data_IF_709894019021
#
_entry.id   IF_709894019021
#
_cell.length_a   1.000
_cell.length_b   1.000
_cell.length_c   1.000
_cell.angle_alpha   90.00
_cell.angle_beta   90.00
_cell.angle_gamma   90.00
#
_symmetry.space_group_name_H-M   'P 1'
#
loop_
_entity.id
_entity.type
_entity.pdbx_description
1 polymer ?
#
# COMPACT_ATOMS: atom_id res chain seq x y z
N UNK A 1 -11.44 0.27 -16.54
CA UNK A 1 -10.29 0.95 -15.68
C UNK A 1 -10.70 0.38 -14.59
N UNK A 2 -9.68 -0.40 -13.93
CA UNK A 2 -9.30 -0.91 -12.78
C UNK A 2 -9.49 0.36 -11.85
N UNK A 3 -10.00 0.65 -10.53
CA UNK A 3 -9.86 1.88 -10.11
C UNK A 3 -9.55 1.52 -8.61
N UNK A 4 -7.86 2.05 -7.92
CA UNK A 4 -7.94 2.07 -6.29
C UNK A 4 -8.12 2.46 -5.66
N UNK A 5 -8.73 2.39 -4.56
CA UNK A 5 -9.48 2.90 -3.67
C UNK A 5 -8.77 2.71 -1.85
N UNK A 6 -8.85 3.49 -1.54
CA UNK A 6 -8.53 3.39 0.29
C UNK A 6 -6.88 2.76 0.81
N UNK A 7 -6.09 3.62 -0.14
CA UNK A 7 -4.78 3.37 0.25
C UNK A 7 -4.14 3.80 1.44
N UNK A 8 -3.33 2.78 2.43
CA UNK A 8 -2.84 2.64 3.72
C UNK A 8 -1.60 2.28 3.56
N UNK A 9 -0.82 3.26 4.53
CA UNK A 9 -0.03 2.39 4.82
C UNK A 9 0.39 1.79 6.01
N UNK A 10 1.23 0.43 6.33
CA UNK A 10 1.05 -0.15 7.29
C UNK A 10 2.76 -0.79 7.86
N UNK A 11 2.89 -0.51 9.02
CA UNK A 11 4.48 -1.02 9.28
C UNK A 11 4.05 -2.33 10.25
N UNK A 12 4.64 -3.35 9.38
CA UNK A 12 4.65 -4.77 9.96
C UNK A 12 5.97 -5.53 9.72
N UNK A 13 6.04 -7.05 10.63
CA UNK A 13 6.94 -7.71 10.14
C UNK A 13 6.75 -8.58 8.92
N UNK A 14 5.78 -8.61 8.63
CA UNK A 14 5.63 -9.57 7.28
C UNK A 14 3.87 -9.14 6.66
N UNK A 15 4.01 -9.57 5.24
CA UNK A 15 2.56 -9.07 4.60
C UNK A 15 1.15 -9.92 5.24
N UNK A 16 1.28 -11.06 6.27
CA UNK A 16 0.22 -11.49 6.96
C UNK A 16 -0.75 -10.22 7.86
N UNK A 17 0.90 -10.23 8.54
CA UNK A 17 0.36 -9.25 9.78
C UNK A 17 -0.16 -7.46 9.20
N UNK A 18 0.81 -6.93 8.12
CA UNK A 18 -0.34 -6.16 7.16
C UNK A 18 -1.41 -5.83 6.84
N UNK A 19 -1.43 -7.12 6.34
CA UNK A 19 -3.05 -7.50 5.82
C UNK A 19 -3.84 -7.77 6.79
N UNK A 20 -3.70 -8.20 8.14
CA UNK A 20 -4.37 -8.48 9.26
C UNK A 20 -4.46 -7.02 9.62
N UNK A 21 -3.97 -6.40 10.05
CA UNK A 21 -3.63 -4.58 10.55
C UNK A 21 -4.89 -4.04 9.59
N UNK A 22 -4.77 -4.08 8.09
CA UNK A 22 -5.46 -3.24 7.43
C UNK A 22 -7.01 -3.58 7.81
N UNK A 23 -6.70 -5.10 7.90
CA UNK A 23 -8.01 -5.67 7.46
C UNK A 23 -9.34 -5.61 9.17
N UNK A 24 -8.31 -5.13 10.07
CA UNK A 24 -8.78 -4.61 11.30
C UNK A 24 -9.55 -3.28 11.62
N UNK A 25 -8.92 -2.33 10.40
CA UNK A 25 -9.58 -1.08 9.95
C UNK A 25 -11.04 -1.01 9.69
N UNK A 26 -11.58 -1.85 9.40
CA UNK A 26 -12.87 -2.51 8.67
C UNK A 26 -13.18 -1.37 7.89
N UNK A 27 -12.47 -1.08 7.10
CA UNK A 27 -12.62 -0.24 5.62
C UNK A 27 -13.49 -0.89 4.73
N UNK A 28 -14.95 -0.51 4.08
CA UNK A 28 -15.50 -0.55 3.48
C UNK A 28 -14.99 -0.28 2.05
N UNK A 29 -15.35 -1.34 1.12
CA UNK A 29 -16.00 -1.01 -0.30
C UNK A 29 -16.91 -0.84 -1.03
N UNK A 30 -17.32 -0.04 -2.02
CA UNK A 30 -18.33 0.07 -2.32
C UNK A 30 -18.20 -1.38 -3.68
N UNK A 31 -17.58 -1.47 -3.98
CA UNK A 31 -17.34 -3.28 -4.81
C UNK A 31 -16.64 -3.92 -4.22
N UNK A 32 -18.22 -5.12 -4.42
CA UNK A 32 -18.09 -6.76 -3.83
C UNK A 32 -17.51 -7.07 -4.18
N UNK A 33 -16.64 -7.24 -5.03
CA UNK A 33 -15.39 -7.91 -5.88
C UNK A 33 -14.49 -7.60 -5.47
N UNK A 34 -13.87 -6.47 -4.87
CA UNK A 34 -12.85 -5.87 -4.87
C UNK A 34 -11.78 -6.46 -4.18
N UNK A 35 -10.39 -6.35 -3.88
CA UNK A 35 -9.11 -7.17 -4.10
C UNK A 35 -8.34 -6.52 -3.12
N UNK A 36 -8.00 -6.77 -2.25
CA UNK A 36 -7.16 -6.03 -1.15
C UNK A 36 -5.64 -6.82 -2.02
N UNK A 37 -4.88 -5.79 -2.02
CA UNK A 37 -3.60 -6.17 -2.68
C UNK A 37 -2.65 -5.48 -1.36
N UNK A 38 -1.39 -5.64 -1.40
CA UNK A 38 -0.81 -5.54 -0.46
C UNK A 38 0.80 -5.77 -1.11
N UNK A 39 2.01 -4.63 -1.33
CA UNK A 39 2.94 -4.73 -1.65
C UNK A 39 4.10 -4.47 -0.41
N UNK A 40 5.28 -4.72 -0.61
CA UNK A 40 6.46 -4.03 0.08
C UNK A 40 7.09 -3.19 -0.23
N UNK A 41 7.16 -2.02 0.15
CA UNK A 41 7.33 -0.88 -0.78
C UNK A 41 8.68 -0.91 -1.28
N UNK A 42 9.77 -1.52 -0.67
CA UNK A 42 11.13 -1.76 -0.82
C UNK A 42 11.20 -2.99 -1.80
N UNK A 43 10.52 -3.95 -1.80
CA UNK A 43 10.33 -5.08 -2.63
C UNK A 43 10.02 -4.78 -4.20
N UNK A 44 9.19 -3.65 -4.91
CA UNK A 44 9.08 -3.14 -6.28
C UNK A 44 10.76 -2.99 -6.40
N UNK A 45 10.65 -3.38 -7.92
CA UNK A 45 12.27 -3.78 -8.52
C UNK A 45 12.46 -1.83 -8.92
N UNK A 46 11.78 -0.96 -9.27
CA UNK A 46 12.08 0.55 -9.05
C UNK A 46 11.37 1.35 -8.56
N UNK A 47 11.18 0.82 -7.19
CA UNK A 47 11.37 1.61 -5.95
C UNK A 47 12.47 2.63 -5.29
N UNK A 48 12.48 3.84 -5.54
CA UNK A 48 13.89 4.38 -4.90
C UNK A 48 13.25 5.38 -3.79
N UNK A 49 13.88 5.46 -2.16
CA UNK A 49 13.75 5.57 -1.54
C UNK A 49 13.82 7.00 -1.03
N UNK A 50 14.75 7.50 -2.28
CA UNK A 50 15.15 9.21 -2.05
C UNK A 50 14.24 10.00 -3.08
N UNK A 51 13.11 9.42 -3.78
CA UNK A 51 12.23 9.81 -5.08
C UNK A 51 11.55 10.42 -4.14
N UNK A 52 10.68 11.61 -4.82
CA UNK A 52 9.53 12.06 -4.26
C UNK A 52 8.53 11.40 -4.13
N UNK A 53 8.34 10.56 -5.49
CA UNK A 53 7.48 10.01 -5.95
C UNK A 53 7.68 8.76 -5.91
N UNK A 54 7.14 7.42 -5.75
CA UNK A 54 7.28 6.16 -6.61
C UNK A 54 5.70 5.60 -7.13
N UNK A 55 5.82 4.38 -7.93
CA UNK A 55 5.04 3.62 -8.32
C UNK A 55 5.03 2.22 -7.45
N UNK A 56 3.94 1.65 -6.85
CA UNK A 56 4.28 0.50 -5.47
C UNK A 56 2.77 -0.28 -6.09
N UNK A 57 2.77 -1.50 -6.90
CA UNK A 57 1.92 -2.50 -7.85
C UNK A 57 1.19 -1.58 -8.88
N UNK A 58 -0.44 -1.20 -8.65
CA UNK A 58 -1.28 -0.44 -9.75
C UNK A 58 -1.13 1.36 -9.59
N UNK A 59 -0.15 1.60 -8.08
CA UNK A 59 -0.56 2.70 -8.09
C UNK A 59 0.77 4.23 -7.79
N UNK A 60 0.63 5.13 -8.10
CA UNK A 60 1.47 6.02 -7.46
C UNK A 60 1.33 6.55 -6.14
N UNK A 61 2.17 6.44 -5.32
CA UNK A 61 2.39 6.86 -4.26
C UNK A 61 3.12 8.56 -3.84
N UNK A 62 2.29 9.46 -3.75
CA UNK A 62 2.74 10.87 -2.98
C UNK A 62 3.64 10.97 -2.35
N UNK A 63 4.37 11.83 -2.67
CA UNK A 63 5.46 12.56 -1.54
C UNK A 63 4.55 12.65 -0.31
N UNK A 64 3.80 12.81 0.59
CA UNK A 64 3.22 12.14 1.73
C UNK A 64 3.38 10.76 2.01
N UNK A 65 2.64 10.29 0.91
CA UNK A 65 3.15 8.48 1.54
C UNK A 65 4.20 8.36 1.32
N UNK A 66 5.28 9.15 0.72
CA UNK A 66 6.38 8.50 0.77
C UNK A 66 7.21 8.97 1.79
N UNK A 67 6.96 10.11 2.79
CA UNK A 67 7.15 10.88 3.65
C UNK A 67 6.91 9.68 5.00
N UNK A 68 5.96 9.27 4.71
CA UNK A 68 5.26 7.73 5.84
C UNK A 68 6.01 6.90 5.35
N UNK A 69 6.17 6.47 4.32
CA UNK A 69 7.35 4.58 4.40
C UNK A 69 8.99 4.85 4.49
N UNK A 70 9.20 6.16 4.35
CA UNK A 70 10.62 6.94 4.59
C UNK A 70 10.47 6.85 6.46
N UNK A 71 9.54 6.45 7.24
CA UNK A 71 9.83 6.18 8.67
C UNK A 71 10.30 5.30 9.00
N UNK A 72 9.97 3.77 8.09
CA UNK A 72 10.16 2.89 8.70
C UNK A 72 10.19 1.71 6.93
N UNK A 73 10.91 1.73 6.13
CA UNK A 73 11.06 1.57 4.96
C UNK A 73 11.15 -0.03 4.79
N UNK A 74 11.41 -0.64 5.42
CA UNK A 74 11.95 -2.17 6.01
C UNK A 74 10.68 -2.74 6.52
N UNK A 75 9.29 -2.13 6.77
CA UNK A 75 8.50 -2.38 7.12
C UNK A 75 7.35 -1.91 6.96
N UNK A 76 7.55 -1.01 5.83
CA UNK A 76 6.54 -0.05 5.05
C UNK A 76 5.72 -1.07 4.34
N UNK A 77 4.49 -1.69 4.67
CA UNK A 77 3.68 -2.14 3.09
C UNK A 77 2.49 -1.35 2.82
N UNK A 78 2.49 -1.03 1.14
CA UNK A 78 1.55 -0.50 0.83
C UNK A 78 0.14 -1.18 0.09
N UNK A 79 -0.90 -0.93 0.84
CA UNK A 79 -2.20 -1.56 0.71
C UNK A 79 -3.33 -0.63 0.17
N UNK A 80 -4.20 -1.65 -0.59
CA UNK A 80 -5.19 -0.68 -1.70
C UNK A 80 -6.04 -1.40 -2.21
N UNK A 81 -7.39 -1.01 -2.13
CA UNK A 81 -8.19 -2.02 -2.74
C UNK A 81 -8.11 -1.87 -4.61
N UNK A 82 -8.29 -2.98 -5.18
CA UNK A 82 -8.56 -3.00 -6.73
C UNK A 82 -9.84 -3.06 -6.78
N UNK A 83 -11.28 -1.85 -7.17
CA UNK A 83 -11.92 -2.42 -7.72
C UNK A 83 -12.41 -2.49 -9.22
N UNK A 84 -12.85 -2.95 -9.75
CA UNK A 84 -13.57 -3.70 -11.12
C UNK A 84 -14.52 -2.97 -12.04
#
# INVERSE_FOLDING_TARGET
MKHTTNTRIIFADSLDEAKKQYLSLDIKTEDPNAVLECYKATDEEDFELDSDFNFVGEISVSPEVMETIRQDPERAYVLYYLEG
#
